data_IF_756765318785
#
_entry.id   IF_756765318785
#
_cell.length_a   1.000
_cell.length_b   1.000
_cell.length_c   1.000
_cell.angle_alpha   90.00
_cell.angle_beta   90.00
_cell.angle_gamma   90.00
#
_symmetry.space_group_name_H-M   'P 1'
#
loop_
_entity.id
_entity.type
_entity.pdbx_description
1 polymer ?
#
# COMPACT_ATOMS: atom_id res chain seq x y z
N UNK A 1 24.44 10.70 32.98
CA UNK A 1 25.06 10.03 32.49
C UNK A 1 25.58 11.25 31.31
N UNK A 2 27.08 11.68 30.79
CA UNK A 2 26.88 12.61 29.56
C UNK A 2 27.66 11.44 28.41
N UNK A 3 27.54 11.17 27.27
CA UNK A 3 28.39 10.96 26.04
C UNK A 3 27.88 9.25 25.93
N UNK A 4 26.92 8.96 26.13
CA UNK A 4 26.62 6.99 26.29
C UNK A 4 26.18 7.62 24.77
N UNK A 5 26.42 6.60 23.73
CA UNK A 5 26.11 6.30 22.64
C UNK A 5 25.48 4.79 22.62
N UNK A 6 24.72 5.13 21.60
CA UNK A 6 23.64 3.71 21.44
C UNK A 6 22.97 3.45 21.97
N UNK A 7 22.08 4.38 22.84
CA UNK A 7 21.62 4.18 24.65
C UNK A 7 20.14 4.66 23.80
N UNK A 8 18.99 3.68 24.39
CA UNK A 8 17.86 4.18 24.42
C UNK A 8 17.07 4.26 25.21
N UNK A 9 15.72 5.18 25.60
CA UNK A 9 15.12 5.12 26.79
C UNK A 9 14.30 3.99 27.04
N UNK A 10 14.60 3.49 28.39
CA UNK A 10 14.01 2.30 29.33
C UNK A 10 15.12 1.27 29.13
N UNK A 11 16.11 1.46 28.57
CA UNK A 11 17.12 0.65 28.56
C UNK A 11 18.17 0.85 30.05
N UNK A 12 18.49 -0.89 30.52
CA UNK A 12 19.33 -1.20 31.86
C UNK A 12 20.39 -1.09 31.58
N UNK A 13 21.29 -0.03 32.27
CA UNK A 13 23.06 0.43 32.44
C UNK A 13 22.95 -0.35 33.64
N UNK A 14 24.53 -1.61 33.34
CA UNK A 14 24.83 -2.08 34.57
C UNK A 14 26.45 -2.55 34.63
N UNK A 15 26.73 -3.41 35.28
CA UNK A 15 28.13 -3.58 35.24
C UNK A 15 28.25 -4.91 34.31
N UNK A 16 29.06 -5.07 33.25
CA UNK A 16 29.58 -6.10 32.55
C UNK A 16 29.90 -7.64 33.38
N UNK A 17 30.15 -7.69 34.39
CA UNK A 17 30.56 -8.73 34.83
C UNK A 17 29.21 -9.32 36.15
N UNK A 18 28.50 -8.39 35.92
CA UNK A 18 27.11 -8.54 36.79
C UNK A 18 25.95 -8.36 36.47
N UNK A 19 25.88 -8.69 34.92
CA UNK A 19 24.36 -8.45 34.58
C UNK A 19 23.17 -8.58 35.19
N UNK A 20 22.19 -7.23 35.28
CA UNK A 20 21.00 -7.66 35.66
C UNK A 20 19.89 -6.67 35.03
N UNK A 21 18.85 -7.04 34.72
CA UNK A 21 17.82 -6.95 33.79
C UNK A 21 16.73 -5.62 34.75
N UNK A 22 16.48 -4.39 34.95
CA UNK A 22 15.12 -4.05 35.27
C UNK A 22 13.83 -3.87 35.04
N UNK A 23 13.02 -3.76 35.73
CA UNK A 23 12.01 -3.77 35.32
C UNK A 23 11.43 -3.12 33.71
N UNK A 24 10.64 -3.73 32.63
CA UNK A 24 10.82 -3.43 31.54
C UNK A 24 9.79 -2.14 31.64
N UNK A 25 9.69 -0.93 30.84
CA UNK A 25 8.79 -0.27 30.85
C UNK A 25 8.25 -0.49 29.64
N UNK A 26 6.74 -1.12 29.45
CA UNK A 26 5.59 -0.70 28.63
C UNK A 26 5.22 0.40 27.89
N UNK A 27 6.01 0.40 27.01
CA UNK A 27 5.05 1.88 26.08
C UNK A 27 3.65 1.15 25.49
N UNK A 28 3.27 2.13 25.31
CA UNK A 28 1.60 1.90 24.50
C UNK A 28 1.93 1.92 23.04
N UNK A 29 1.13 0.99 22.37
CA UNK A 29 1.29 1.35 20.52
C UNK A 29 0.48 3.03 20.54
N UNK A 30 1.34 3.23 18.88
CA UNK A 30 1.14 4.77 19.24
C UNK A 30 -0.22 4.87 18.23
N UNK A 31 -1.32 5.55 18.54
CA UNK A 31 -2.61 5.65 18.09
C UNK A 31 -2.67 6.64 17.01
N UNK A 32 -2.06 7.25 16.53
CA UNK A 32 -2.19 7.98 15.47
C UNK A 32 -1.12 8.43 14.47
N UNK A 33 -0.95 8.64 13.39
CA UNK A 33 -0.19 8.18 11.94
C UNK A 33 -0.15 9.87 10.99
N UNK A 34 0.73 10.41 10.89
CA UNK A 34 0.52 11.57 9.69
C UNK A 34 2.15 10.64 8.59
N UNK A 35 1.78 11.54 7.55
CA UNK A 35 2.81 11.60 6.95
C UNK A 35 3.82 13.19 6.75
N UNK A 36 4.81 12.60 6.72
CA UNK A 36 5.89 13.88 6.56
C UNK A 36 7.10 14.27 5.20
N UNK A 37 6.76 15.11 4.88
CA UNK A 37 7.83 15.24 3.64
C UNK A 37 8.19 16.37 3.64
N UNK A 38 9.88 15.92 3.30
CA UNK A 38 11.07 17.09 3.35
C UNK A 38 10.54 18.31 2.32
N UNK A 39 10.67 19.37 2.14
CA UNK A 39 10.39 20.76 1.49
C UNK A 39 11.38 20.56 0.33
N UNK A 40 12.65 20.30 1.14
CA UNK A 40 13.48 20.44 -0.39
C UNK A 40 14.58 19.03 -0.09
N UNK A 41 15.26 18.84 -0.92
CA UNK A 41 16.54 17.55 -1.44
C UNK A 41 17.10 17.61 -0.44
N UNK A 42 18.12 18.76 0.38
CA UNK A 42 18.75 19.17 1.11
C UNK A 42 18.24 18.53 2.76
N UNK A 43 16.94 18.54 2.96
CA UNK A 43 16.00 18.45 4.17
C UNK A 43 16.02 16.81 4.12
N UNK A 44 15.80 15.73 2.90
CA UNK A 44 15.68 14.95 3.11
C UNK A 44 16.36 13.68 3.88
N UNK A 45 17.99 13.60 3.74
CA UNK A 45 18.85 13.34 4.35
C UNK A 45 18.91 13.66 6.39
N UNK A 46 18.89 15.18 6.58
CA UNK A 46 18.66 15.50 7.40
C UNK A 46 17.51 15.30 8.46
N UNK A 47 16.12 15.23 7.58
CA UNK A 47 14.81 14.08 7.94
C UNK A 47 15.38 12.97 8.86
N UNK A 48 15.89 12.32 7.72
CA UNK A 48 15.50 10.99 8.27
C UNK A 48 16.87 10.29 9.49
N UNK A 49 18.33 11.19 10.02
CA UNK A 49 18.83 11.56 10.99
C UNK A 49 17.95 12.27 12.08
N UNK A 50 16.79 13.40 12.06
CA UNK A 50 16.21 14.14 12.93
C UNK A 50 15.39 13.16 13.56
N UNK A 51 14.82 12.54 12.95
CA UNK A 51 13.51 11.34 13.16
C UNK A 51 14.37 10.36 13.59
N UNK A 52 14.96 9.69 13.31
CA UNK A 52 15.97 8.18 13.86
C UNK A 52 16.45 8.85 15.42
N UNK A 53 16.70 9.96 15.91
CA UNK A 53 17.37 10.57 16.69
C UNK A 53 16.15 10.48 17.96
N UNK A 54 15.28 11.55 17.03
CA UNK A 54 13.73 11.82 18.18
C UNK A 54 12.77 10.23 18.60
N UNK A 55 13.39 9.07 17.54
CA UNK A 55 12.89 7.93 17.88
C UNK A 55 13.51 7.04 19.29
N UNK A 56 14.92 7.82 19.26
CA UNK A 56 15.59 7.08 19.73
C UNK A 56 15.53 7.77 21.49
N UNK A 57 15.06 8.68 21.54
CA UNK A 57 14.77 9.22 22.76
C UNK A 57 13.12 9.48 23.15
N UNK A 58 12.21 8.81 22.16
CA UNK A 58 10.62 8.84 22.49
C UNK A 58 10.48 7.26 21.95
N UNK A 59 10.23 6.36 22.78
CA UNK A 59 10.13 4.79 22.76
C UNK A 59 8.14 4.76 21.89
N UNK A 60 7.52 5.62 22.27
CA UNK A 60 5.99 5.69 21.58
C UNK A 60 6.19 6.53 20.33
N UNK A 61 7.16 6.99 19.94
CA UNK A 61 6.80 7.33 18.28
C UNK A 61 7.87 6.60 17.76
N UNK A 62 6.89 6.48 16.70
CA UNK A 62 7.84 5.29 15.71
C UNK A 62 7.69 6.04 13.88
N UNK A 63 8.46 5.50 13.42
CA UNK A 63 9.27 5.72 12.05
C UNK A 63 9.39 4.74 10.80
N UNK A 64 7.85 4.85 10.04
CA UNK A 64 8.31 4.30 8.94
C UNK A 64 8.07 4.57 7.86
N UNK A 65 8.46 4.07 6.67
CA UNK A 65 8.31 4.28 5.20
C UNK A 65 7.41 3.18 4.87
N UNK A 66 6.71 4.00 3.68
CA UNK A 66 5.49 2.99 3.20
C UNK A 66 6.18 3.35 2.05
N UNK A 67 6.12 1.75 1.65
CA UNK A 67 6.84 0.65 0.42
C UNK A 67 6.02 1.35 -0.92
N UNK A 68 5.05 1.72 -0.85
CA UNK A 68 4.15 1.80 -1.73
C UNK A 68 4.12 3.10 -1.89
N UNK A 69 3.92 4.22 -1.82
CA UNK A 69 3.74 5.59 -1.60
C UNK A 69 5.07 6.03 -1.32
N UNK A 70 6.19 5.65 -0.96
CA UNK A 70 7.55 6.49 -0.62
C UNK A 70 7.30 7.47 0.32
N UNK A 71 6.37 7.38 1.42
CA UNK A 71 6.23 8.54 2.21
C UNK A 71 6.66 8.17 3.48
N UNK A 72 7.24 9.05 4.04
CA UNK A 72 8.17 8.85 5.77
C UNK A 72 6.65 9.34 6.27
N UNK A 73 6.46 7.88 6.92
CA UNK A 73 4.65 7.72 8.46
C UNK A 73 5.55 8.04 9.22
N UNK A 74 5.23 9.15 10.17
CA UNK A 74 5.43 9.14 11.49
C UNK A 74 4.15 8.79 12.57
N UNK A 75 4.52 8.20 13.70
CA UNK A 75 3.55 7.64 14.71
C UNK A 75 3.70 8.04 16.10
N UNK A 76 2.31 8.63 16.89
CA UNK A 76 2.85 9.22 18.30
C UNK A 76 1.16 8.59 19.31
N UNK A 77 1.20 9.27 20.11
CA UNK A 77 0.01 8.91 21.04
C UNK A 77 -1.13 9.77 20.97
N UNK A 78 -0.58 11.34 20.24
CA UNK A 78 -2.03 12.05 19.76
C UNK A 78 -1.30 13.10 18.75
N UNK A 79 -2.41 13.75 18.38
CA UNK A 79 -1.84 15.23 17.08
C UNK A 79 -1.20 16.23 18.18
N UNK A 80 -1.01 16.40 19.22
CA UNK A 80 -0.33 17.51 19.65
C UNK A 80 1.45 16.92 20.24
N UNK A 81 1.53 15.21 20.57
CA UNK A 81 3.02 14.60 20.59
C UNK A 81 3.38 14.85 19.04
N UNK A 82 2.74 14.85 18.19
CA UNK A 82 3.43 14.48 16.86
C UNK A 82 4.11 15.91 15.84
N UNK A 83 3.08 17.06 16.66
CA UNK A 83 3.26 18.52 16.37
C UNK A 83 4.55 19.13 17.02
N UNK A 84 4.45 18.38 18.20
CA UNK A 84 5.64 18.94 19.13
C UNK A 84 7.08 18.02 18.57
N UNK A 85 7.35 16.89 18.07
CA UNK A 85 7.99 16.46 17.42
C UNK A 85 8.39 17.17 16.33
N UNK A 86 7.67 17.63 15.28
CA UNK A 86 7.84 17.86 14.04
C UNK A 86 7.99 19.88 14.23
N UNK A 87 8.08 19.88 15.48
CA UNK A 87 8.35 21.54 15.46
C UNK A 87 9.67 21.86 16.18
N UNK A 88 10.16 20.40 16.91
CA UNK A 88 11.51 20.35 17.46
C UNK A 88 12.33 19.98 16.19
N UNK A 89 12.32 18.72 15.86
CA UNK A 89 12.63 18.62 14.57
C UNK A 89 13.01 19.73 13.45
N UNK A 90 12.38 20.90 13.44
CA UNK A 90 12.85 22.25 12.92
C UNK A 90 13.18 23.17 13.27
N UNK A 91 13.31 23.40 15.12
CA UNK A 91 13.92 23.86 15.56
C UNK A 91 15.28 23.40 15.91
N UNK A 92 15.29 22.17 16.18
CA UNK A 92 17.05 21.43 17.06
C UNK A 92 17.38 20.79 15.65
N UNK A 93 17.22 20.34 14.43
CA UNK A 93 17.44 19.77 13.55
C UNK A 93 17.75 20.70 11.88
N UNK A 94 16.92 21.63 12.47
CA UNK A 94 16.94 22.76 10.82
C UNK A 94 16.39 22.14 9.72
N UNK A 95 15.41 21.56 9.96
CA UNK A 95 14.37 20.35 8.70
C UNK A 95 13.50 20.70 8.72
N UNK A 96 12.51 21.67 7.90
CA UNK A 96 11.47 21.93 7.45
C UNK A 96 10.99 20.70 6.78
N UNK A 97 9.17 20.50 7.26
CA UNK A 97 8.57 19.41 6.37
C UNK A 97 7.09 19.83 5.85
N UNK A 98 6.42 19.44 4.92
CA UNK A 98 5.03 19.41 5.08
C UNK A 98 4.48 18.53 5.94
N UNK A 99 3.48 18.34 6.80
CA UNK A 99 2.83 17.51 7.42
C UNK A 99 1.39 17.16 7.02
N UNK A 100 1.04 15.98 6.48
CA UNK A 100 -0.19 15.48 6.27
C UNK A 100 -1.00 14.27 6.60
N UNK A 101 -1.84 14.22 5.98
CA UNK A 101 -2.79 12.71 6.17
C UNK A 101 -1.93 11.51 5.15
N UNK A 102 -1.67 10.08 5.27
CA UNK A 102 -1.20 9.48 4.81
C UNK A 102 -1.43 9.19 3.27
N UNK A 103 -1.53 8.75 2.47
CA UNK A 103 -1.66 8.16 1.17
C UNK A 103 -2.58 7.24 1.40
N UNK A 104 -3.56 7.13 0.96
CA UNK A 104 -4.23 5.58 1.21
C UNK A 104 -3.64 4.81 0.20
N UNK A 105 -3.66 3.50 0.00
CA UNK A 105 -3.39 2.53 -1.06
C UNK A 105 -4.50 1.92 -1.39
N UNK A 106 -4.61 2.98 -2.64
CA UNK A 106 -5.89 1.93 -3.42
C UNK A 106 -5.46 0.47 -4.44
N UNK A 107 -6.48 0.18 -4.82
CA UNK A 107 -6.21 -1.35 -5.46
C UNK A 107 -7.18 -1.22 -6.74
N UNK A 108 -7.30 -1.62 -8.14
CA UNK A 108 -8.43 -2.00 -8.96
C UNK A 108 -8.00 -3.46 -8.98
N UNK A 109 -9.59 -3.79 -9.42
CA UNK A 109 -10.13 -4.93 -9.60
C UNK A 109 -11.03 -5.39 -10.96
N UNK A 110 -11.46 -6.33 -11.39
CA UNK A 110 -12.09 -6.82 -12.56
C UNK A 110 -13.67 -7.27 -11.94
N UNK A 111 -14.95 -7.03 -11.94
CA UNK A 111 -15.67 -7.72 -11.70
C UNK A 111 -16.65 -8.43 -12.22
N UNK A 112 -16.21 -8.79 -13.80
CA UNK A 112 -16.68 -9.16 -14.52
C UNK A 112 -15.73 -9.92 -15.71
N UNK A 113 -15.77 -11.45 -17.03
CA UNK A 113 -14.87 -11.74 -17.52
C UNK A 113 -15.09 -11.02 -18.93
N UNK A 114 -13.50 -10.72 -19.21
CA UNK A 114 -13.86 -10.52 -21.18
C UNK A 114 -12.63 -10.94 -21.55
N UNK A 115 -13.26 -11.60 -22.69
CA UNK A 115 -12.25 -11.55 -23.74
C UNK A 115 -11.53 -10.89 -24.78
N UNK A 116 -10.43 -10.64 -24.77
CA UNK A 116 -9.60 -9.72 -25.83
C UNK A 116 -8.80 -10.15 -26.23
N UNK A 117 -9.08 -9.62 -28.39
CA UNK A 117 -8.32 -10.20 -29.06
C UNK A 117 -7.39 -8.97 -29.80
N UNK A 118 -6.47 -8.69 -29.16
CA UNK A 118 -5.54 -7.46 -29.78
C UNK A 118 -4.40 -7.98 -30.72
N UNK A 119 -3.92 -6.96 -31.77
CA UNK A 119 -2.99 -6.69 -32.33
C UNK A 119 -2.64 -5.77 -32.86
N UNK A 120 -1.03 -5.85 -32.13
CA UNK A 120 -0.02 -4.91 -32.46
C UNK A 120 0.38 -4.95 -34.31
N UNK A 121 0.52 -4.00 -34.72
CA UNK A 121 1.30 -3.97 -35.87
C UNK A 121 2.27 -2.43 -36.13
N UNK A 122 2.81 -2.58 -36.36
CA UNK A 122 4.03 -1.50 -36.83
C UNK A 122 4.64 -1.31 -38.50
N UNK A 123 4.31 -0.79 -38.79
CA UNK A 123 5.59 -0.96 -40.07
C UNK A 123 6.23 0.70 -40.58
N UNK A 124 7.57 0.95 -40.03
CA UNK A 124 8.31 1.99 -39.98
C UNK A 124 9.38 2.11 -40.86
N UNK A 125 9.59 2.18 -42.07
CA UNK A 125 11.10 2.32 -42.30
C UNK A 125 11.87 1.17 -42.12
N UNK A 126 11.60 0.21 -41.65
CA UNK A 126 12.61 -0.27 -40.89
C UNK A 126 12.54 -2.03 -40.78
N UNK A 127 12.74 -3.00 -39.72
CA UNK A 127 12.12 -4.13 -39.28
C UNK A 127 10.86 -3.73 -39.08
N UNK A 128 9.68 -4.22 -39.32
CA UNK A 128 8.33 -3.99 -38.68
C UNK A 128 8.11 -4.76 -37.42
N UNK A 129 6.66 -4.75 -36.62
CA UNK A 129 6.67 -5.13 -35.24
C UNK A 129 5.47 -5.76 -35.36
N UNK A 130 5.29 -6.89 -35.22
CA UNK A 130 3.76 -7.88 -35.60
C UNK A 130 3.48 -8.51 -34.08
N UNK A 131 2.65 -9.03 -33.11
CA UNK A 131 2.29 -9.49 -32.22
C UNK A 131 0.38 -9.39 -32.58
N UNK A 132 -0.01 -10.59 -32.31
CA UNK A 132 -1.33 -10.75 -31.80
C UNK A 132 -1.33 -11.40 -30.60
N UNK A 133 -2.08 -10.87 -29.80
CA UNK A 133 -2.43 -12.19 -28.38
C UNK A 133 -4.38 -12.46 -28.18
N UNK A 134 -4.28 -13.15 -28.19
CA UNK A 134 -6.02 -13.13 -27.55
C UNK A 134 -6.01 -13.47 -25.99
N UNK A 135 -6.45 -12.68 -25.04
CA UNK A 135 -6.45 -12.82 -23.71
C UNK A 135 -7.56 -12.78 -23.20
N UNK A 136 -8.49 -13.70 -22.22
CA UNK A 136 -9.60 -13.97 -21.20
C UNK A 136 -9.27 -13.43 -19.80
N UNK A 137 -9.71 -12.30 -19.79
CA UNK A 137 -9.48 -11.58 -18.27
C UNK A 137 -10.80 -12.40 -17.84
N UNK A 138 -10.72 -12.66 -16.18
CA UNK A 138 -11.50 -13.03 -15.50
C UNK A 138 -11.01 -12.98 -13.98
N UNK A 139 -12.37 -12.45 -12.67
CA UNK A 139 -12.12 -11.89 -11.67
C UNK A 139 -11.57 -13.18 -11.30
N UNK A 140 -10.68 -12.83 -10.28
CA UNK A 140 -10.06 -14.10 -9.22
C UNK A 140 -10.88 -13.46 -8.02
N UNK A 141 -10.63 -14.86 -6.54
CA UNK A 141 -10.91 -14.56 -5.21
C UNK A 141 -10.39 -13.22 -4.77
N UNK A 142 -10.78 -12.85 -3.85
CA UNK A 142 -10.10 -11.92 -3.03
C UNK A 142 -8.87 -12.39 -2.02
N UNK A 143 -7.91 -11.87 -2.98
CA UNK A 143 -6.47 -11.86 -2.06
C UNK A 143 -5.82 -12.88 -3.03
N UNK A 144 -6.66 -13.29 -4.48
CA UNK A 144 -5.49 -14.31 -5.22
C UNK A 144 -4.49 -13.51 -5.48
N UNK A 145 -4.69 -12.15 -5.71
CA UNK A 145 -3.50 -11.60 -6.75
C UNK A 145 -3.56 -11.72 -8.35
N UNK A 146 -2.23 -11.85 -8.66
CA UNK A 146 -2.61 -11.73 -10.30
C UNK A 146 -1.80 -13.74 -10.67
N UNK A 147 -2.81 -14.13 -11.08
CA UNK A 147 -2.44 -15.51 -12.07
C UNK A 147 -2.38 -15.38 -13.59
N UNK A 148 -1.31 -15.82 -14.14
CA UNK A 148 -0.75 -15.88 -15.53
C UNK A 148 -1.19 -17.13 -15.94
N UNK A 149 -2.04 -17.85 -17.35
CA UNK A 149 -1.97 -18.82 -17.58
C UNK A 149 -2.21 -19.22 -19.42
N UNK A 150 -1.07 -20.32 -19.55
CA UNK A 150 -0.98 -19.86 -20.55
C UNK A 150 -2.03 -21.45 -21.19
N UNK A 151 -2.44 -20.99 -22.72
CA UNK A 151 -3.28 -22.64 -23.11
C UNK A 151 -2.88 -22.34 -24.74
N UNK A 152 -1.93 -21.85 -24.78
CA UNK A 152 -1.97 -21.87 -26.00
C UNK A 152 -1.20 -23.48 -27.12
N UNK A 153 -1.93 -24.02 -27.98
CA UNK A 153 -1.70 -24.97 -28.70
C UNK A 153 -1.20 -25.07 -30.13
N UNK A 154 -0.17 -25.96 -30.38
CA UNK A 154 -0.35 -25.88 -31.90
C UNK A 154 0.88 -25.19 -32.50
N UNK A 155 1.36 -24.33 -31.44
CA UNK A 155 2.70 -23.71 -31.76
C UNK A 155 2.32 -21.69 -32.45
N UNK A 156 0.61 -21.70 -32.30
CA UNK A 156 0.19 -20.23 -33.01
C UNK A 156 1.62 -19.11 -32.07
N UNK A 157 1.51 -19.18 -30.94
CA UNK A 157 2.93 -18.24 -30.37
C UNK A 157 4.13 -19.44 -30.42
N UNK A 158 5.59 -18.45 -30.55
CA UNK A 158 6.36 -19.38 -30.35
C UNK A 158 6.52 -18.98 -28.62
N UNK A 159 7.28 -20.20 -28.28
CA UNK A 159 7.33 -20.10 -26.70
C UNK A 159 8.44 -19.32 -26.17
N UNK A 160 9.30 -19.36 -26.97
CA UNK A 160 10.55 -17.95 -26.63
C UNK A 160 9.38 -16.58 -26.33
N UNK A 161 8.37 -16.48 -27.12
CA UNK A 161 8.02 -15.22 -27.20
C UNK A 161 6.52 -15.00 -25.96
N UNK A 162 6.26 -15.84 -25.45
CA UNK A 162 5.49 -15.93 -24.21
C UNK A 162 5.61 -15.13 -23.14
N UNK A 163 7.24 -15.18 -22.49
CA UNK A 163 7.63 -14.49 -22.10
C UNK A 163 7.53 -13.05 -21.84
N UNK A 164 7.29 -12.42 -23.36
CA UNK A 164 6.77 -11.22 -23.40
C UNK A 164 5.31 -10.83 -22.97
N UNK A 165 4.67 -11.60 -22.82
CA UNK A 165 3.44 -10.86 -23.21
C UNK A 165 3.15 -11.30 -21.05
N UNK A 166 4.06 -12.43 -20.39
CA UNK A 166 3.19 -12.02 -19.37
C UNK A 166 4.58 -11.05 -18.67
N UNK A 167 5.27 -10.40 -19.23
CA UNK A 167 5.64 -9.20 -19.17
C UNK A 167 5.33 -7.73 -18.85
N UNK A 168 4.88 -8.13 -20.07
CA UNK A 168 3.63 -6.66 -20.47
C UNK A 168 2.37 -6.81 -19.81
N UNK A 169 1.71 -8.04 -19.33
CA UNK A 169 0.49 -7.86 -18.14
C UNK A 169 1.04 -7.11 -17.16
N UNK A 170 2.00 -7.69 -16.47
CA UNK A 170 2.44 -7.38 -15.20
C UNK A 170 3.04 -6.10 -14.92
N UNK A 171 3.68 -5.38 -16.20
CA UNK A 171 4.03 -4.09 -16.34
C UNK A 171 2.71 -3.46 -16.23
N UNK A 172 2.03 -3.53 -17.06
CA UNK A 172 0.32 -2.38 -16.65
C UNK A 172 -0.32 -2.73 -15.89
N UNK A 173 -0.43 -4.15 -15.25
CA UNK A 173 -1.00 -4.38 -13.93
C UNK A 173 -0.97 -3.31 -12.98
N UNK A 174 0.81 -2.79 -12.67
CA UNK A 174 1.49 -1.73 -12.19
C UNK A 174 0.69 -0.40 -12.05
N UNK A 175 -0.13 -0.33 -13.51
CA UNK A 175 -0.68 1.24 -13.28
C UNK A 175 -1.97 0.95 -13.39
N UNK A 176 -2.75 -0.34 -13.55
CA UNK A 176 -4.89 -0.14 -13.71
C UNK A 176 -4.75 0.40 -14.92
N UNK A 177 -6.23 0.57 -14.41
CA UNK A 177 -6.63 1.09 -15.86
C UNK A 177 -7.59 2.15 -15.40
N UNK A 178 -8.32 2.40 -14.36
CA UNK A 178 -9.20 3.18 -13.86
C UNK A 178 -8.68 4.58 -13.18
N UNK A 179 -7.68 4.47 -12.07
CA UNK A 179 -7.10 5.31 -11.33
C UNK A 179 -5.75 5.40 -11.31
N UNK A 180 -5.16 4.40 -11.94
CA UNK A 180 -3.49 4.47 -12.05
C UNK A 180 -2.66 3.30 -10.51
N UNK A 181 -3.88 2.66 -10.20
CA UNK A 181 -3.56 1.80 -9.25
C UNK A 181 -3.49 0.13 -9.76
N UNK A 182 -2.85 -0.31 -8.69
CA UNK A 182 -2.21 -2.03 -8.93
C UNK A 182 -3.18 -2.42 -9.09
N UNK A 183 -4.03 -3.20 -10.23
CA UNK A 183 -4.78 -4.06 -10.60
C UNK A 183 -4.62 -5.63 -9.92
N UNK A 184 -4.74 -6.02 -8.40
CA UNK A 184 -5.18 -7.26 -8.28
C UNK A 184 -6.29 -8.14 -8.17
N UNK A 185 -6.04 -9.41 -7.64
CA UNK A 185 -7.25 -10.34 -7.80
C UNK A 185 -7.86 -10.73 -9.59
N UNK A 186 -7.31 -11.54 -10.27
CA UNK A 186 -7.32 -11.34 -11.32
C UNK A 186 -6.48 -12.25 -12.21
N UNK A 187 -7.21 -13.17 -12.91
CA UNK A 187 -6.94 -14.14 -13.98
C UNK A 187 -6.41 -13.94 -15.02
N UNK A 188 -5.44 -13.59 -15.95
CA UNK A 188 -5.16 -13.79 -17.53
C UNK A 188 -4.99 -15.47 -18.16
N UNK A 189 -5.73 -15.29 -18.51
CA UNK A 189 -5.66 -17.06 -19.79
C UNK A 189 -5.16 -16.68 -21.46
N UNK A 190 -3.94 -16.91 -21.33
CA UNK A 190 -3.46 -16.48 -23.02
C UNK A 190 -4.09 -17.72 -23.85
N UNK A 191 -5.53 -17.57 -24.69
CA UNK A 191 -5.72 -18.85 -25.03
C UNK A 191 -5.31 -18.90 -26.58
N UNK A 192 -4.80 -17.66 -27.42
CA UNK A 192 -4.59 -18.24 -28.97
C UNK A 192 -3.83 -16.93 -29.16
N UNK A 193 -3.26 -16.52 -30.30
CA UNK A 193 -2.42 -15.44 -31.24
C UNK A 193 -1.73 -15.83 -32.50
N UNK A 194 -1.13 -14.69 -33.07
CA UNK A 194 -0.42 -15.15 -33.60
C UNK A 194 0.82 -14.46 -34.14
N UNK A 195 2.03 -15.05 -34.95
CA UNK A 195 3.35 -13.92 -34.90
C UNK A 195 3.43 -14.39 -36.43
N UNK A 196 4.57 -13.47 -36.93
CA UNK A 196 5.34 -13.28 -37.74
C UNK A 196 6.64 -13.46 -38.17
N UNK A 197 7.11 -14.10 -38.68
CA UNK A 197 8.69 -15.06 -38.44
C UNK A 197 9.69 -13.87 -38.55
N UNK A 198 9.41 -12.41 -39.42
CA UNK A 198 10.85 -11.69 -39.12
C UNK A 198 10.01 -10.41 -38.37
N UNK A 199 8.85 -9.97 -38.23
CA UNK A 199 8.13 -8.99 -37.52
C UNK A 199 7.96 -9.03 -35.98
N UNK A 200 8.12 -10.44 -35.67
CA UNK A 200 7.52 -10.64 -33.85
C UNK A 200 8.76 -10.57 -33.42
N UNK A 201 9.33 -10.23 -31.96
CA UNK A 201 9.69 -10.41 -31.47
C UNK A 201 9.14 -10.22 -29.75
N UNK A 202 10.11 -10.61 -28.44
CA UNK A 202 9.64 -10.57 -27.23
C UNK A 202 9.04 -8.92 -26.60
N UNK A 203 9.38 -8.07 -27.41
CA UNK A 203 8.94 -6.70 -27.06
C UNK A 203 7.63 -6.62 -28.00
N UNK A 204 7.59 -6.64 -29.13
CA UNK A 204 6.06 -6.46 -30.56
C UNK A 204 5.19 -7.31 -29.16
N UNK A 205 5.37 -8.40 -28.68
CA UNK A 205 4.56 -9.22 -27.92
C UNK A 205 4.03 -8.94 -26.48
N UNK A 206 5.13 -7.72 -25.61
CA UNK A 206 5.35 -7.14 -24.53
C UNK A 206 4.01 -5.65 -24.75
N UNK A 207 4.11 -5.20 -26.13
CA UNK A 207 3.12 -4.03 -26.37
C UNK A 207 1.96 -4.31 -27.04
N UNK A 208 1.92 -5.54 -27.20
CA UNK A 208 0.54 -6.10 -27.54
C UNK A 208 -0.20 -6.48 -26.16
N UNK A 209 0.94 -7.32 -25.46
CA UNK A 209 -0.07 -7.39 -23.91
C UNK A 209 -0.19 -6.49 -23.18
N UNK A 210 0.82 -5.37 -22.69
CA UNK A 210 -0.27 -4.14 -22.11
C UNK A 210 -1.11 -3.47 -23.27
N UNK A 211 -1.54 -3.33 -24.28
CA UNK A 211 -2.39 -2.91 -25.08
C UNK A 211 -3.79 -3.27 -24.99
N UNK A 212 -3.95 -5.13 -24.79
CA UNK A 212 -4.76 -5.95 -24.47
C UNK A 212 -5.03 -5.94 -23.08
N UNK A 213 -4.53 -5.86 -22.12
CA UNK A 213 -4.87 -5.59 -20.56
C UNK A 213 -5.69 -4.08 -20.58
N UNK A 214 -5.57 -3.06 -21.24
CA UNK A 214 -5.87 -1.46 -21.03
C UNK A 214 -6.78 -1.94 -21.46
N UNK A 215 -7.20 -2.50 -22.79
CA UNK A 215 -8.13 -2.87 -23.30
C UNK A 215 -9.46 -3.94 -22.50
N UNK A 216 -8.99 -5.14 -22.07
CA UNK A 216 -9.53 -6.22 -21.82
C UNK A 216 -9.74 -5.49 -20.28
N UNK A 217 -9.07 -5.19 -19.18
CA UNK A 217 -9.44 -4.81 -17.75
C UNK A 217 -10.42 -3.72 -18.10
N UNK A 218 -10.22 -2.44 -18.90
CA UNK A 218 -11.12 -1.38 -19.14
C UNK A 218 -13.14 -1.46 -19.20
N UNK A 219 -12.75 -3.29 -20.03
CA UNK A 219 -14.25 -3.63 -19.98
C UNK A 219 -14.80 -5.01 -19.56
N UNK A 220 -13.93 -5.16 -18.49
CA UNK A 220 -14.42 -6.28 -17.63
C UNK A 220 -14.76 -5.73 -16.32
N UNK A 221 -15.37 -4.69 -16.75
CA UNK A 221 -16.18 -4.07 -15.31
C UNK A 221 -14.96 -3.78 -14.18
N UNK A 222 -14.04 -2.12 -14.13
CA UNK A 222 -12.88 -2.71 -13.58
C UNK A 222 -13.90 -1.58 -12.18
N UNK A 223 -13.28 -2.36 -10.94
CA UNK A 223 -13.91 -1.53 -9.44
C UNK A 223 -12.40 -0.89 -8.54
N UNK A 224 -13.15 0.10 -8.40
CA UNK A 224 -11.62 0.71 -7.15
C UNK A 224 -11.87 -0.07 -5.74
N UNK A 225 -10.78 -0.55 -4.95
CA UNK A 225 -10.88 -1.21 -3.93
C UNK A 225 -10.15 -0.28 -2.92
N UNK A 226 -10.67 0.04 -1.58
CA UNK A 226 -9.97 0.62 -0.54
C UNK A 226 -9.76 -0.25 0.37
N UNK A 227 -8.79 -0.07 1.29
CA UNK A 227 -8.24 -0.96 2.28
C UNK A 227 -8.89 -0.40 3.57
N UNK A 228 -9.67 -1.59 4.26
CA UNK A 228 -10.40 -1.33 5.40
C UNK A 228 -9.41 -1.59 6.62
N UNK A 229 -9.86 -0.80 7.62
CA UNK A 229 -9.03 -1.04 9.08
C UNK A 229 -10.53 -1.66 9.78
N UNK A 230 -9.56 -2.84 10.87
CA UNK A 230 -10.21 -3.02 11.69
C UNK A 230 -10.13 -2.31 12.75
N UNK A 231 -10.90 -1.67 12.98
CA UNK A 231 -11.25 -0.59 14.64
C UNK A 231 -12.15 -1.63 15.67
N UNK A 232 -11.11 -1.16 16.92
CA UNK A 232 -11.98 -2.04 18.30
C UNK A 232 -11.19 -0.53 19.33
N UNK A 233 -13.08 -0.43 19.37
CA UNK A 233 -13.62 0.98 20.23
C UNK A 233 -14.40 0.30 21.72
N UNK A 234 -12.78 0.69 22.72
CA UNK A 234 -13.68 0.47 23.92
C UNK A 234 -13.99 1.63 24.69
N UNK A 235 -15.69 1.36 25.34
CA UNK A 235 -16.38 2.86 25.68
C UNK A 235 -17.43 2.06 26.72
N UNK A 236 -17.26 3.31 28.18
CA UNK A 236 -18.71 3.22 28.56
C UNK A 236 -19.57 3.06 27.94
N UNK A 237 -20.78 1.92 28.46
CA UNK A 237 -22.28 1.97 27.78
C UNK A 237 -22.49 3.37 27.64
N UNK A 238 -22.81 4.93 28.46
CA UNK A 238 -23.33 5.62 28.25
C UNK A 238 -23.00 6.69 26.37
N UNK A 239 -21.80 6.40 26.20
CA UNK A 239 -21.19 6.34 24.99
C UNK A 239 -21.44 5.69 23.95
N UNK A 240 -21.59 4.70 23.71
CA UNK A 240 -21.92 3.13 23.12
C UNK A 240 -22.30 3.53 21.82
N UNK A 241 -23.05 4.83 22.50
CA UNK A 241 -24.26 5.34 20.87
C UNK A 241 -23.75 5.64 20.02
N UNK A 242 -23.18 6.90 20.84
CA UNK A 242 -22.35 7.48 19.97
C UNK A 242 -21.29 6.88 18.92
N UNK A 243 -20.56 6.30 19.42
CA UNK A 243 -19.35 5.97 18.92
C UNK A 243 -19.88 4.84 18.06
N UNK A 244 -21.11 4.25 17.96
CA UNK A 244 -21.65 3.06 16.87
C UNK A 244 -22.15 4.61 15.85
N UNK A 245 -22.36 5.59 15.95
CA UNK A 245 -23.02 6.49 15.38
C UNK A 245 -22.29 7.32 14.63
N UNK A 246 -20.89 7.68 15.13
CA UNK A 246 -19.68 8.03 14.36
C UNK A 246 -18.92 7.16 13.42
N UNK A 247 -18.91 6.07 13.54
CA UNK A 247 -18.65 4.78 13.05
C UNK A 247 -18.94 4.38 11.75
N UNK A 248 -20.09 4.47 11.75
CA UNK A 248 -21.57 4.89 10.71
C UNK A 248 -21.48 5.89 9.70
N UNK A 249 -21.36 7.15 10.74
CA UNK A 249 -20.80 7.99 9.63
C UNK A 249 -19.54 8.39 8.60
N UNK A 250 -18.94 6.98 8.84
CA UNK A 250 -17.53 7.02 8.51
C UNK A 250 -17.77 5.83 7.69
N UNK A 251 -18.92 5.68 6.70
CA UNK A 251 -18.76 4.19 6.69
C UNK A 251 -18.28 2.83 6.99
N UNK A 252 -18.24 3.41 8.69
CA UNK A 252 -17.96 1.85 9.52
C UNK A 252 -18.92 0.93 9.49
N UNK A 253 -18.56 -0.80 9.33
CA UNK A 253 -19.70 -1.64 9.46
C UNK A 253 -19.56 -2.39 10.80
N UNK A 254 -20.33 -2.07 11.74
CA UNK A 254 -19.92 -2.70 13.08
C UNK A 254 -19.96 -4.17 12.40
N UNK A 255 -18.74 -5.13 13.26
CA UNK A 255 -19.28 -6.49 13.05
C UNK A 255 -19.84 -7.16 14.43
N UNK A 256 -19.13 -6.62 15.75
CA UNK A 256 -19.53 -7.54 16.65
C UNK A 256 -19.23 -5.86 17.85
N UNK A 257 -20.14 -6.73 18.86
CA UNK A 257 -20.29 -6.33 20.30
C UNK A 257 -20.00 -7.02 21.28
N UNK A 258 -19.04 -6.71 22.06
CA UNK A 258 -18.80 -7.20 23.52
C UNK A 258 -18.79 -6.76 24.54
N UNK A 259 -18.77 -7.16 26.11
CA UNK A 259 -18.01 -6.69 27.30
C UNK A 259 -16.83 -7.13 27.65
N UNK A 260 -15.85 -6.04 28.09
CA UNK A 260 -14.54 -6.11 28.97
C UNK A 260 -14.73 -5.29 30.12
N UNK A 261 -15.24 -6.47 30.84
CA UNK A 261 -15.59 -5.62 32.53
C UNK A 261 -16.47 -4.89 32.80
N UNK A 262 -16.09 -3.79 32.78
CA UNK A 262 -17.42 -2.19 33.19
C UNK A 262 -17.44 -1.71 31.97
N UNK A 263 -16.39 -2.37 30.58
CA UNK A 263 -16.66 -1.53 29.54
C UNK A 263 -17.07 -2.67 28.39
N UNK A 264 -17.55 -1.37 27.32
CA UNK A 264 -18.60 -1.66 26.31
C UNK A 264 -16.96 -2.22 25.23
N UNK A 265 -17.30 -3.07 24.35
CA UNK A 265 -16.57 -2.81 23.32
C UNK A 265 -16.78 -3.28 21.84
N UNK A 266 -16.85 -2.72 20.71
CA UNK A 266 -17.09 -2.09 19.81
C UNK A 266 -16.45 -2.59 18.28
N UNK A 267 -16.06 -3.56 17.96
CA UNK A 267 -15.28 -4.07 16.59
C UNK A 267 -16.16 -3.92 15.23
N UNK A 268 -15.12 -2.88 14.49
CA UNK A 268 -15.92 -2.43 13.19
C UNK A 268 -14.76 -2.48 11.93
N UNK A 269 -15.36 -2.81 10.65
CA UNK A 269 -14.81 -2.57 9.73
C UNK A 269 -15.05 -1.09 9.18
N UNK A 270 -14.06 0.06 9.16
CA UNK A 270 -13.87 0.98 8.52
C UNK A 270 -13.11 1.32 7.39
N UNK A 271 -13.20 2.18 6.28
CA UNK A 271 -12.35 2.82 5.74
C UNK A 271 -11.56 3.51 5.99
N UNK A 272 -9.95 3.13 5.91
CA UNK A 272 -8.44 3.94 6.54
C UNK A 272 -9.09 5.40 6.02
N UNK A 273 -9.56 5.61 4.82
CA UNK A 273 -9.34 6.95 4.50
C UNK A 273 -10.26 7.65 5.32
N UNK A 274 -11.33 7.19 6.10
CA UNK A 274 -12.18 8.15 6.68
C UNK A 274 -11.72 7.69 7.78
N UNK A 275 -10.69 6.95 8.87
CA UNK A 275 -10.09 6.91 10.03
C UNK A 275 -8.97 8.23 10.66
N UNK A 276 -8.78 8.81 9.46
CA UNK A 276 -7.61 9.93 9.72
C UNK A 276 -8.45 10.90 10.92
N UNK A 277 -7.63 11.07 11.92
CA UNK A 277 -7.97 12.32 13.04
C UNK A 277 -9.47 11.64 13.96
N UNK A 278 -9.38 10.22 13.81
CA UNK A 278 -10.75 9.86 14.37
C UNK A 278 -10.31 9.93 15.81
N UNK A 279 -9.25 8.99 16.55
CA UNK A 279 -8.79 9.58 17.90
C UNK A 279 -8.96 11.00 18.72
N UNK A 280 -9.22 12.22 17.38
CA UNK A 280 -9.20 13.34 17.91
C UNK A 280 -10.90 13.62 18.22
N UNK A 281 -11.76 13.06 18.04
CA UNK A 281 -13.08 12.97 17.84
C UNK A 281 -13.72 11.94 19.03
N UNK A 282 -12.93 11.21 19.76
CA UNK A 282 -13.44 10.15 20.70
C UNK A 282 -13.24 10.33 21.87
#
# INVERSE_FOLDING_TARGET
LVGLKDVTTGETLCDVNKPIILERMDFPDPVIEVAVEPKTKADHEKMGTALGRLAQEDPSFRVTTDHESGQTIIKGMGELHLEILVDRMKREFKVEANVGAPQVAYRETISSSFDVDYTHKKQSGGAGQFARVKITFEPGEAGSGYEFVNKIKGGNIPTELIPGVEKGLIAQQQTGVMAGFPCIDFKATLTDGAYHDVDSSVLAFEIAARAAFREGIAKANPVLLEPMMKVEVVTPEEYMGDVIGDLNSRRGQVQEMSTRGNANVVDAMVPLANMFGYVNNL
#
